data_IF_724817423072
#
_entry.id   IF_724817423072
#
_cell.length_a   1.000
_cell.length_b   1.000
_cell.length_c   1.000
_cell.angle_alpha   90.00
_cell.angle_beta   90.00
_cell.angle_gamma   90.00
#
_symmetry.space_group_name_H-M   'P 1'
#
loop_
_entity.id
_entity.type
_entity.pdbx_description
1 polymer ?
#
# COMPACT_ATOMS: atom_id res chain seq x y z
N UNK A 1 13.46 -27.89 9.20
CA UNK A 1 13.06 -27.02 8.50
C UNK A 1 11.35 -26.56 8.02
N UNK A 2 10.63 -25.58 8.61
CA UNK A 2 9.59 -25.85 8.08
C UNK A 2 9.54 -24.54 6.66
N UNK A 3 9.11 -25.22 5.43
CA UNK A 3 8.93 -24.36 4.15
C UNK A 3 8.93 -23.15 4.07
N UNK A 4 9.40 -22.14 3.16
CA UNK A 4 8.87 -20.67 3.42
C UNK A 4 7.58 -20.10 2.66
N UNK A 5 6.74 -19.46 3.17
CA UNK A 5 5.50 -18.73 2.78
C UNK A 5 5.96 -18.65 0.86
N UNK A 6 5.07 -19.32 0.08
CA UNK A 6 4.55 -19.53 -1.35
C UNK A 6 5.27 -17.92 -1.75
N UNK A 7 4.71 -16.81 -1.60
CA UNK A 7 4.74 -15.82 -1.55
C UNK A 7 5.56 -15.15 -1.50
N UNK A 8 6.79 -15.86 -0.76
CA UNK A 8 8.11 -15.04 -0.49
C UNK A 8 9.08 -15.85 -1.50
N UNK A 9 8.79 -17.02 -2.30
CA UNK A 9 9.61 -17.96 -3.11
C UNK A 9 9.34 -18.38 -4.46
N UNK A 10 7.98 -18.08 -4.97
CA UNK A 10 7.33 -17.94 -5.92
C UNK A 10 7.80 -16.57 -7.39
N UNK A 11 8.29 -17.12 -8.39
CA UNK A 11 8.63 -15.83 -8.87
C UNK A 11 7.28 -15.17 -9.48
N UNK A 12 7.37 -13.91 -9.39
CA UNK A 12 6.27 -12.99 -10.06
C UNK A 12 6.78 -11.60 -10.19
N UNK A 13 6.12 -10.71 -11.54
CA UNK A 13 6.78 -9.21 -11.45
C UNK A 13 7.14 -8.65 -10.04
N UNK A 14 8.18 -7.61 -10.59
CA UNK A 14 8.63 -6.71 -9.51
C UNK A 14 6.83 -6.02 -9.13
N UNK A 15 6.66 -5.98 -7.21
CA UNK A 15 5.99 -5.43 -6.40
C UNK A 15 4.08 -6.19 -7.05
N UNK A 16 4.33 -7.18 -7.35
CA UNK A 16 3.11 -7.61 -7.87
C UNK A 16 2.32 -7.90 -6.08
N UNK A 17 3.42 -8.71 -5.45
CA UNK A 17 3.29 -9.33 -3.92
C UNK A 17 4.22 -8.19 -3.31
N UNK A 18 3.64 -7.59 -1.96
CA UNK A 18 3.90 -6.35 -1.37
C UNK A 18 4.01 -6.38 -0.07
N UNK A 19 4.61 -6.38 0.81
CA UNK A 19 4.14 -6.08 2.01
C UNK A 19 4.41 -4.46 2.30
N UNK A 20 3.20 -3.98 3.21
CA UNK A 20 2.98 -2.28 3.36
C UNK A 20 3.17 -2.34 5.06
N UNK A 21 3.80 -1.02 5.15
CA UNK A 21 3.97 -0.75 6.65
C UNK A 21 4.58 0.89 6.91
N UNK A 22 3.95 1.45 7.95
CA UNK A 22 4.62 2.78 8.08
C UNK A 22 5.57 3.01 9.03
N UNK A 23 6.24 3.98 8.53
CA UNK A 23 7.55 3.95 9.60
C UNK A 23 7.41 5.95 9.71
N UNK A 24 7.55 5.86 10.82
CA UNK A 24 7.61 7.23 11.57
C UNK A 24 6.97 7.48 13.05
N UNK A 25 6.89 8.44 13.81
CA UNK A 25 7.09 9.71 12.90
C UNK A 25 7.86 10.34 12.28
N UNK A 26 8.69 11.26 11.39
CA UNK A 26 9.90 11.66 11.25
C UNK A 26 9.94 13.44 11.17
N UNK A 27 10.34 14.17 11.92
CA UNK A 27 10.11 15.51 11.63
C UNK A 27 11.06 15.93 10.44
N UNK A 28 10.41 16.71 10.06
CA UNK A 28 10.21 17.38 8.22
C UNK A 28 10.57 18.85 8.54
N UNK A 29 11.16 19.37 7.86
CA UNK A 29 11.51 20.72 8.21
C UNK A 29 10.34 21.17 7.00
N UNK A 30 9.61 22.23 7.14
CA UNK A 30 8.35 22.86 6.84
C UNK A 30 8.42 24.61 6.64
N UNK A 31 7.52 25.06 5.85
CA UNK A 31 8.02 26.70 5.54
C UNK A 31 7.57 27.17 6.88
N UNK A 32 6.78 26.58 7.73
CA UNK A 32 6.15 26.65 8.75
C UNK A 32 7.03 26.18 10.41
N UNK A 33 8.35 25.45 10.04
CA UNK A 33 8.83 24.81 11.49
C UNK A 33 8.56 23.71 11.14
N UNK A 34 8.94 22.70 11.91
CA UNK A 34 9.03 20.93 12.02
C UNK A 34 7.64 20.68 12.63
N UNK A 35 7.51 19.96 11.04
CA UNK A 35 6.03 18.90 10.94
C UNK A 35 6.32 17.47 11.08
N UNK A 36 5.28 16.64 11.42
CA UNK A 36 5.67 15.55 11.33
C UNK A 36 5.06 14.50 9.95
N UNK A 37 5.51 13.73 9.67
CA UNK A 37 5.36 13.02 8.59
C UNK A 37 5.64 11.76 8.59
N UNK A 38 4.69 10.69 8.06
CA UNK A 38 5.35 9.20 8.15
C UNK A 38 5.67 8.82 6.20
N UNK A 39 6.47 7.92 6.20
CA UNK A 39 6.97 7.12 4.56
C UNK A 39 6.00 5.95 5.14
N UNK A 40 5.51 5.63 3.94
CA UNK A 40 5.02 4.39 3.49
C UNK A 40 6.20 3.50 2.95
N UNK A 41 6.22 2.59 3.61
CA UNK A 41 6.94 1.29 2.90
C UNK A 41 6.33 0.18 2.79
N UNK A 42 6.64 -0.13 1.01
CA UNK A 42 5.96 -1.02 0.01
C UNK A 42 7.08 -2.36 -0.23
N UNK A 43 7.24 -3.06 0.28
CA UNK A 43 8.37 -4.13 -0.05
C UNK A 43 7.94 -5.25 -0.32
N UNK A 44 8.73 -5.78 -1.82
CA UNK A 44 8.57 -6.13 -2.61
C UNK A 44 9.32 -7.60 -2.02
N UNK A 45 7.88 -8.70 -2.51
CA UNK A 45 8.66 -10.06 -1.82
C UNK A 45 9.32 -10.36 -2.98
N UNK A 46 9.12 -10.47 -3.88
CA UNK A 46 9.89 -11.36 -5.09
C UNK A 46 11.25 -11.12 -4.67
N UNK A 47 11.83 -9.29 -5.24
CA UNK A 47 13.33 -8.78 -5.16
C UNK A 47 13.62 -8.14 -3.76
N UNK A 48 12.70 -8.19 -2.73
CA UNK A 48 13.19 -7.57 -1.74
C UNK A 48 13.63 -5.60 -1.76
N UNK A 49 13.25 -5.65 -3.01
CA UNK A 49 13.21 -3.70 -3.61
C UNK A 49 12.17 -3.19 -2.31
N UNK A 50 12.42 -1.88 -1.81
CA UNK A 50 11.74 -1.02 -0.90
C UNK A 50 11.41 0.13 -2.16
N UNK A 51 10.05 0.35 -1.86
CA UNK A 51 9.39 1.85 -2.36
C UNK A 51 8.82 2.34 -1.39
N UNK A 52 9.37 3.61 -1.59
CA UNK A 52 8.76 4.69 -0.39
C UNK A 52 8.04 5.81 -0.71
N UNK A 53 7.12 6.17 -0.28
CA UNK A 53 6.05 7.01 -0.19
C UNK A 53 5.82 8.14 0.92
N UNK A 54 6.26 9.95 0.70
CA UNK A 54 5.74 10.40 1.70
C UNK A 54 4.03 9.97 1.96
N UNK A 55 3.68 10.17 3.52
CA UNK A 55 2.75 10.10 3.89
C UNK A 55 2.36 11.57 4.98
N UNK A 56 1.42 12.11 4.99
CA UNK A 56 1.49 13.56 5.76
C UNK A 56 1.00 12.94 7.15
N UNK A 57 -0.13 12.38 7.15
CA UNK A 57 -0.68 11.80 8.02
C UNK A 57 -1.20 10.47 8.36
N UNK A 58 -1.38 9.81 9.52
CA UNK A 58 -2.07 8.81 9.21
C UNK A 58 -3.30 8.38 8.86
N UNK A 59 -4.60 9.19 8.14
CA UNK A 59 -5.75 9.24 7.77
C UNK A 59 -5.62 7.86 6.38
N UNK A 60 -6.83 7.79 6.19
CA UNK A 60 -7.48 6.81 5.40
C UNK A 60 -7.49 7.40 3.68
N UNK A 61 -7.76 9.03 4.08
CA UNK A 61 -7.91 9.72 2.87
C UNK A 61 -6.17 9.92 2.40
N UNK A 62 -5.28 9.75 3.02
CA UNK A 62 -3.81 10.63 2.76
C UNK A 62 -3.31 8.71 2.07
N UNK A 63 -3.67 7.71 3.10
CA UNK A 63 -3.15 6.45 2.46
C UNK A 63 -3.75 6.00 1.09
N UNK A 64 -4.74 6.24 0.93
CA UNK A 64 -5.76 6.84 -0.35
C UNK A 64 -5.11 6.86 -2.07
N UNK A 65 -4.28 8.16 -1.28
CA UNK A 65 -3.18 8.91 -2.20
C UNK A 65 -1.81 8.36 -2.03
N UNK A 66 -1.47 8.18 -1.17
CA UNK A 66 -0.58 6.78 -1.51
C UNK A 66 -0.32 5.75 -2.15
N UNK A 67 -1.21 5.20 -2.10
CA UNK A 67 -1.48 3.67 -2.34
C UNK A 67 -1.82 4.07 -3.93
N UNK A 68 -2.44 5.49 -4.13
CA UNK A 68 -2.79 5.35 -5.67
C UNK A 68 -1.28 5.90 -6.18
N UNK A 69 -0.16 6.68 -5.99
CA UNK A 69 0.78 6.94 -6.45
C UNK A 69 1.97 5.93 -6.46
N UNK A 70 1.81 4.41 -5.37
CA UNK A 70 2.52 3.71 -5.77
C UNK A 70 1.92 2.96 -7.00
N UNK A 71 0.52 2.92 -7.06
CA UNK A 71 -0.24 1.90 -8.41
C UNK A 71 0.59 3.00 -9.47
N UNK A 72 0.16 3.52 -9.97
CA UNK A 72 0.76 4.41 -10.43
C UNK A 72 1.78 4.49 -11.16
N UNK A 73 2.74 4.29 -10.14
CA UNK A 73 4.63 4.11 -10.75
C UNK A 73 5.22 2.77 -10.56
N UNK A 74 4.49 1.79 -9.90
CA UNK A 74 4.83 0.12 -9.76
C UNK A 74 3.84 -0.78 -10.60
N UNK A 75 2.75 -0.15 -10.51
CA UNK A 75 1.38 -0.92 -11.34
C UNK A 75 0.57 -1.80 -9.92
N UNK A 76 -0.86 -2.39 -10.54
CA UNK A 76 -1.32 -2.92 -9.65
C UNK A 76 -0.81 -4.31 -9.01
N UNK A 77 -0.77 -4.14 -7.94
CA UNK A 77 -0.39 -5.20 -7.10
C UNK A 77 -1.92 -6.41 -6.99
N UNK A 78 -1.00 -7.35 -7.06
CA UNK A 78 -2.37 -8.99 -6.86
C UNK A 78 -2.27 -9.14 -5.30
N UNK A 79 -1.16 -8.73 -4.82
CA UNK A 79 -0.97 -8.91 -3.17
C UNK A 79 -0.50 -7.70 -2.12
N UNK A 80 -0.78 -7.37 -1.67
CA UNK A 80 -0.82 -5.80 -0.13
C UNK A 80 -1.00 -7.13 1.16
N UNK A 81 0.26 -6.67 1.86
CA UNK A 81 0.40 -8.01 3.04
C UNK A 81 0.59 -6.59 3.95
N UNK A 82 -0.07 -6.04 4.85
CA UNK A 82 0.12 -5.31 5.59
C UNK A 82 -0.31 -5.42 6.83
N UNK A 83 -0.54 -4.88 8.19
CA UNK A 83 -1.13 -4.92 9.98
C UNK A 83 -2.49 -4.84 9.84
N UNK A 84 -3.24 -4.69 10.14
CA UNK A 84 -4.93 -4.88 10.41
C UNK A 84 -4.93 -3.13 10.56
N UNK A 85 -4.11 -2.04 10.29
CA UNK A 85 -4.44 -0.69 11.34
C UNK A 85 -5.66 -0.77 10.03
N UNK A 86 -6.49 0.70 11.10
CA UNK A 86 -7.86 0.53 10.68
C UNK A 86 -8.05 1.63 9.35
N UNK A 87 -7.03 2.56 9.17
CA UNK A 87 -7.15 3.13 7.89
C UNK A 87 -7.11 2.08 6.45
N UNK A 88 -5.95 1.04 6.86
CA UNK A 88 -5.68 0.13 5.86
C UNK A 88 -7.40 -0.47 5.75
N UNK A 89 -8.07 -0.91 6.42
CA UNK A 89 -9.25 -1.83 6.04
C UNK A 89 -10.11 -0.67 5.32
N UNK A 90 -10.19 0.16 6.00
CA UNK A 90 -11.19 1.30 5.44
C UNK A 90 -11.02 1.28 4.15
N UNK A 91 -9.83 1.65 3.86
CA UNK A 91 -9.63 1.92 1.79
C UNK A 91 -9.69 0.75 0.88
N UNK A 92 -9.37 -0.67 1.39
CA UNK A 92 -9.16 -2.11 0.77
C UNK A 92 -10.63 -2.04 0.70
N UNK A 93 -11.89 -1.86 1.98
CA UNK A 93 -12.83 -2.16 1.99
C UNK A 93 -13.92 -1.30 0.99
N UNK A 94 -13.47 0.12 0.71
CA UNK A 94 -14.00 0.93 -0.14
C UNK A 94 -13.40 0.80 -1.77
N UNK A 95 -12.13 0.58 -1.56
CA UNK A 95 -12.24 0.01 -2.89
C UNK A 95 -12.71 -0.97 -3.63
N UNK A 96 -13.15 -2.25 -2.79
CA UNK A 96 -14.05 -3.37 -2.84
C UNK A 96 -15.43 -3.19 -3.43
N UNK A 97 -16.03 -2.36 -2.67
CA UNK A 97 -17.19 -1.92 -2.90
C UNK A 97 -17.56 -1.08 -4.27
N UNK A 98 -16.58 -0.15 -4.52
CA UNK A 98 -16.23 0.41 -5.64
C UNK A 98 -16.03 -0.43 -6.80
N UNK A 99 -15.34 -1.32 -6.48
CA UNK A 99 -14.80 -2.36 -8.14
C UNK A 99 -16.44 -3.18 -7.87
N UNK A 100 -17.17 -3.45 -6.88
CA UNK A 100 -18.78 -4.51 -6.76
C UNK A 100 -19.27 -3.57 -7.90
N UNK A 101 -19.68 -2.65 -7.32
CA UNK A 101 -20.65 -1.62 -8.12
C UNK A 101 -20.35 -1.20 -9.05
N UNK A 102 -18.99 -1.18 -10.10
CA UNK A 102 -18.82 -0.80 -11.38
C UNK A 102 -18.41 -2.13 -12.16
N UNK A 103 -18.62 -3.32 -11.73
CA UNK A 103 -18.56 -4.56 -12.35
C UNK A 103 -20.12 -4.76 -12.73
N UNK A 104 -20.98 -4.69 -11.55
CA UNK A 104 -22.62 -4.86 -11.55
C UNK A 104 -23.33 -4.04 -12.35
N UNK A 105 -22.38 -2.48 -12.50
CA UNK A 105 -23.28 -1.39 -13.38
C UNK A 105 -22.89 -1.93 -14.56
N UNK A 106 -21.72 -2.52 -15.14
CA UNK A 106 -21.32 -2.88 -16.69
C UNK A 106 -21.94 -4.23 -16.94
N UNK A 107 -22.85 -5.17 -16.00
CA UNK A 107 -23.47 -6.33 -16.11
C UNK A 107 -22.69 -7.74 -16.57
N UNK A 108 -21.29 -7.33 -15.73
CA UNK A 108 -20.21 -8.19 -15.51
C UNK A 108 -20.55 -9.47 -14.55
N UNK A 109 -20.80 -9.14 -13.46
CA UNK A 109 -21.54 -10.13 -12.64
C UNK A 109 -23.45 -9.45 -12.09
#
# INVERSE_FOLDING_TARGET
MPSLPQTRVKRSRTFEQVGFDYMGPLSVKYNTGLVKRWIALFTCFTIRAVHLEMAENLSAENFSHVLRRFIARRGYPKLILSDNASQFQLVFKTIMEENANFLATKGMI
#
